data_IF_219536217666
#
_entry.id   IF_219536217666
#
_cell.length_a   1.000
_cell.length_b   1.000
_cell.length_c   1.000
_cell.angle_alpha   90.00
_cell.angle_beta   90.00
_cell.angle_gamma   90.00
#
_symmetry.space_group_name_H-M   'P 1'
#
loop_
_entity.id
_entity.type
_entity.pdbx_description
1 polymer ?
#
# COMPACT_ATOMS: atom_id res chain seq x y z
N UNK A 1 12.81 -43.89 -32.45
CA UNK A 1 12.27 -44.41 -31.84
C UNK A 1 12.61 -44.47 -30.46
N UNK A 2 12.50 -43.57 -29.24
CA UNK A 2 11.19 -43.49 -28.84
C UNK A 2 11.11 -44.37 -27.51
N UNK A 3 10.85 -43.79 -26.27
CA UNK A 3 10.33 -42.90 -25.56
C UNK A 3 11.28 -41.90 -24.33
N UNK A 4 10.28 -40.78 -23.90
CA UNK A 4 10.89 -40.03 -23.70
C UNK A 4 10.70 -39.83 -21.58
N UNK A 5 11.43 -39.34 -20.83
CA UNK A 5 10.80 -39.03 -19.85
C UNK A 5 9.81 -38.13 -19.18
N UNK A 6 8.76 -38.43 -19.33
CA UNK A 6 7.79 -37.89 -18.14
C UNK A 6 7.51 -37.48 -17.75
N UNK A 7 6.94 -36.82 -16.30
CA UNK A 7 7.01 -35.26 -16.47
C UNK A 7 6.53 -34.73 -15.24
N UNK A 8 6.82 -33.56 -14.92
CA UNK A 8 6.74 -33.03 -13.51
C UNK A 8 5.52 -33.32 -12.81
N UNK A 9 5.47 -33.64 -11.53
CA UNK A 9 4.57 -34.04 -10.19
C UNK A 9 4.77 -33.72 -9.27
N UNK A 10 4.89 -31.63 -8.75
CA UNK A 10 3.32 -31.46 -7.22
C UNK A 10 4.87 -32.18 -6.58
N UNK A 11 5.72 -30.98 -5.99
CA UNK A 11 6.30 -31.16 -4.33
C UNK A 11 4.73 -30.48 -3.37
N UNK A 12 4.26 -31.27 -3.04
CA UNK A 12 3.14 -31.16 -2.52
C UNK A 12 3.39 -31.14 -1.17
N UNK A 13 3.34 -29.64 -0.66
CA UNK A 13 3.65 -29.25 0.51
C UNK A 13 3.01 -30.47 1.32
N UNK A 14 3.74 -31.21 2.32
CA UNK A 14 3.87 -32.08 3.20
C UNK A 14 2.72 -31.18 4.49
N UNK A 15 1.58 -32.31 4.24
CA UNK A 15 0.05 -31.34 4.93
C UNK A 15 0.20 -33.12 5.85
N UNK A 16 0.15 -32.28 6.79
CA UNK A 16 0.41 -33.07 8.10
C UNK A 16 -1.40 -31.92 9.34
N UNK A 17 -1.83 -33.00 9.97
CA UNK A 17 -2.91 -32.69 10.94
C UNK A 17 -2.46 -31.43 11.49
N UNK A 18 -3.55 -30.45 11.23
CA UNK A 18 -3.38 -28.62 10.97
C UNK A 18 -3.58 -28.12 12.75
N UNK A 19 -3.26 -29.19 13.76
CA UNK A 19 -3.42 -28.77 15.35
C UNK A 19 -2.49 -29.35 16.19
N UNK A 20 -1.70 -30.23 15.81
CA UNK A 20 -0.24 -30.41 16.34
C UNK A 20 1.09 -30.46 15.17
N UNK A 21 0.26 -30.24 13.96
CA UNK A 21 1.53 -30.48 13.12
C UNK A 21 2.31 -31.65 12.56
N UNK A 22 1.82 -32.58 12.94
CA UNK A 22 2.47 -33.79 12.91
C UNK A 22 1.60 -34.94 11.43
N UNK A 23 2.40 -35.27 10.61
CA UNK A 23 1.89 -36.27 9.53
C UNK A 23 2.07 -37.68 10.16
N UNK A 24 1.61 -37.78 11.00
CA UNK A 24 1.18 -39.08 11.60
C UNK A 24 -0.05 -39.54 12.06
N UNK A 25 -0.10 -41.11 12.18
CA UNK A 25 -1.48 -41.52 12.74
C UNK A 25 -2.79 -41.59 11.73
N UNK A 26 -2.47 -42.12 10.41
CA UNK A 26 -3.13 -41.44 9.31
C UNK A 26 -4.54 -42.55 9.57
N UNK A 27 -4.54 -43.66 10.19
CA UNK A 27 -5.05 -44.27 10.32
C UNK A 27 -6.80 -43.31 11.10
N UNK A 28 -6.33 -42.27 12.13
CA UNK A 28 -6.99 -42.08 13.15
C UNK A 28 -7.49 -40.28 12.60
N UNK A 29 -6.93 -39.75 10.87
CA UNK A 29 -7.16 -38.77 10.62
C UNK A 29 -8.53 -38.14 9.85
N UNK A 30 -9.09 -37.08 9.84
CA UNK A 30 -9.88 -36.61 8.98
C UNK A 30 -9.89 -35.84 8.00
N UNK A 31 -10.24 -35.86 6.86
CA UNK A 31 -10.37 -34.52 6.16
C UNK A 31 -11.60 -33.69 6.51
N UNK A 32 -11.84 -32.11 6.46
CA UNK A 32 -12.39 -31.76 6.63
C UNK A 32 -13.45 -31.21 5.21
N UNK A 33 -14.46 -31.77 5.17
CA UNK A 33 -15.58 -31.75 3.66
C UNK A 33 -15.36 -30.31 3.00
N UNK A 34 -15.13 -29.12 3.55
CA UNK A 34 -15.61 -27.47 3.48
C UNK A 34 -14.15 -27.46 3.08
N UNK A 35 -13.05 -27.23 3.81
CA UNK A 35 -11.49 -27.01 3.68
C UNK A 35 -10.36 -27.68 3.41
N UNK A 36 -10.43 -29.14 3.31
CA UNK A 36 -9.61 -30.13 2.92
C UNK A 36 -8.66 -30.11 3.76
N UNK A 37 -8.78 -29.70 5.06
CA UNK A 37 -7.72 -29.54 6.05
C UNK A 37 -7.67 -30.75 6.90
N UNK A 38 -6.54 -31.70 7.25
CA UNK A 38 -6.29 -32.52 7.97
C UNK A 38 -6.63 -31.88 9.48
N UNK A 39 -7.41 -33.21 10.09
CA UNK A 39 -7.48 -33.20 11.81
C UNK A 39 -6.92 -34.80 12.21
N UNK A 40 -6.57 -34.55 13.06
CA UNK A 40 -6.40 -36.27 14.18
C UNK A 40 -7.67 -36.05 14.83
N UNK A 41 -8.49 -37.19 14.66
CA UNK A 41 -9.67 -37.09 15.31
C UNK A 41 -9.21 -37.32 17.25
N UNK A 42 -8.04 -37.54 17.50
CA UNK A 42 -7.38 -37.09 19.09
C UNK A 42 -7.30 -35.93 19.39
N UNK A 43 -6.53 -35.01 18.60
CA UNK A 43 -6.48 -33.56 18.61
C UNK A 43 -7.72 -32.64 18.80
N UNK A 44 -9.04 -33.04 18.13
CA UNK A 44 -10.32 -32.53 18.01
C UNK A 44 -10.51 -32.37 19.66
N UNK A 45 -11.68 -31.02 19.40
CA UNK A 45 -11.82 -30.35 21.07
C UNK A 45 -13.56 -30.68 20.89
N UNK A 46 -14.52 -31.40 21.38
CA UNK A 46 -14.06 -32.36 21.99
C UNK A 46 -13.21 -33.61 21.21
N UNK A 47 -12.88 -34.35 21.78
CA UNK A 47 -12.36 -35.64 21.14
C UNK A 47 -13.15 -36.45 20.63
N UNK A 48 -12.37 -36.83 19.54
CA UNK A 48 -13.52 -38.30 18.86
C UNK A 48 -13.16 -39.80 19.13
N UNK A 49 -13.75 -40.74 18.84
CA UNK A 49 -13.66 -42.30 19.23
C UNK A 49 -13.65 -42.65 18.05
N UNK A 50 -14.90 -42.29 17.48
CA UNK A 50 -14.52 -43.24 16.48
C UNK A 50 -14.62 -42.06 14.77
N UNK A 51 -14.51 -43.05 13.23
CA UNK A 51 -14.72 -41.99 12.18
C UNK A 51 -16.34 -41.50 12.32
N UNK A 52 -16.97 -40.09 11.70
CA UNK A 52 -18.08 -40.00 11.54
C UNK A 52 -18.59 -40.36 10.87
N UNK A 53 -19.77 -41.14 10.47
CA UNK A 53 -21.10 -42.03 9.41
C UNK A 53 -21.12 -41.05 8.60
N UNK A 54 -21.35 -39.75 8.34
CA UNK A 54 -21.79 -38.15 8.06
C UNK A 54 -20.03 -37.36 7.66
N UNK A 55 -20.81 -36.63 6.74
CA UNK A 55 -19.98 -35.54 6.10
C UNK A 55 -19.48 -34.84 7.83
N UNK A 56 -18.13 -34.66 7.79
CA UNK A 56 -17.57 -34.00 8.94
C UNK A 56 -16.67 -32.52 8.60
N UNK A 57 -17.06 -31.54 9.09
CA UNK A 57 -16.57 -30.43 9.31
C UNK A 57 -15.71 -29.76 10.58
N UNK A 58 -15.10 -29.62 10.43
CA UNK A 58 -13.88 -28.74 11.20
C UNK A 58 -14.62 -27.41 12.56
N UNK A 59 -14.24 -27.09 13.30
CA UNK A 59 -14.14 -26.19 14.08
C UNK A 59 -14.84 -25.22 13.72
N UNK A 60 -13.67 -24.54 12.81
CA UNK A 60 -13.85 -23.05 11.92
C UNK A 60 -14.76 -23.89 11.00
N UNK A 61 -15.24 -24.55 10.15
CA UNK A 61 -16.61 -24.96 8.95
C UNK A 61 -17.80 -24.74 10.26
N UNK A 62 -17.54 -25.58 11.12
CA UNK A 62 -19.16 -25.96 12.14
C UNK A 62 -19.08 -24.14 12.77
N UNK A 63 -18.66 -23.85 12.91
CA UNK A 63 -18.79 -22.51 13.54
C UNK A 63 -19.05 -21.26 12.04
N UNK A 64 -19.08 -21.81 11.10
CA UNK A 64 -20.03 -20.95 9.97
C UNK A 64 -21.58 -21.92 9.49
N UNK A 65 -21.59 -23.07 10.13
CA UNK A 65 -23.25 -23.39 9.84
C UNK A 65 -23.74 -22.76 10.49
N UNK A 66 -24.53 -21.86 10.64
CA UNK A 66 -25.38 -20.81 11.64
C UNK A 66 -25.83 -19.18 10.92
N UNK A 67 -27.01 -19.33 9.67
CA UNK A 67 -27.16 -18.37 8.70
C UNK A 67 -26.24 -16.62 8.67
N UNK A 68 -25.00 -16.82 9.13
CA UNK A 68 -23.83 -15.39 8.87
C UNK A 68 -23.93 -15.00 7.40
N UNK A 69 -22.96 -16.32 6.59
CA UNK A 69 -22.46 -16.17 5.21
C UNK A 69 -23.62 -15.81 4.39
N UNK A 70 -24.70 -16.31 4.27
CA UNK A 70 -25.76 -16.42 3.35
C UNK A 70 -26.45 -14.49 3.67
N UNK A 71 -26.60 -14.41 5.10
CA UNK A 71 -27.04 -13.92 5.23
C UNK A 71 -26.34 -12.22 4.66
N UNK A 72 -24.92 -12.39 5.25
CA UNK A 72 -23.67 -11.17 4.84
C UNK A 72 -23.51 -11.38 2.99
N UNK A 73 -23.60 -12.19 2.28
CA UNK A 73 -23.45 -12.38 0.68
C UNK A 73 -25.04 -11.79 0.29
N UNK A 74 -26.10 -11.64 0.54
CA UNK A 74 -26.77 -11.05 0.53
C UNK A 74 -27.33 -9.80 0.09
N UNK A 75 -26.64 -9.38 2.05
CA UNK A 75 -26.38 -8.20 2.47
C UNK A 75 -25.29 -7.00 1.66
N UNK A 76 -24.20 -7.82 1.29
CA UNK A 76 -23.26 -7.67 0.05
C UNK A 76 -23.52 -7.26 -1.09
N UNK A 77 -24.37 -8.14 -1.62
CA UNK A 77 -24.71 -8.23 -2.85
C UNK A 77 -26.48 -7.42 -3.68
N UNK A 78 -27.29 -6.68 -2.50
CA UNK A 78 -27.69 -5.64 -2.53
C UNK A 78 -26.94 -4.30 -2.40
N UNK A 79 -25.94 -4.01 -2.38
CA UNK A 79 -24.74 -3.02 -2.53
C UNK A 79 -25.08 -2.55 -3.72
N UNK A 80 -24.49 -0.98 -4.20
CA UNK A 80 -24.65 -0.23 -5.60
C UNK A 80 -23.75 -0.75 -6.05
N UNK A 81 -23.69 -1.35 -7.53
CA UNK A 81 -22.38 -1.43 -8.44
C UNK A 81 -21.04 -1.15 -8.44
N UNK A 82 -21.28 0.30 -7.78
CA UNK A 82 -19.83 1.17 -8.09
C UNK A 82 -19.48 1.00 -6.53
N UNK A 83 -20.28 0.99 -5.70
CA UNK A 83 -19.73 0.66 -4.31
C UNK A 83 -18.67 -1.33 -4.56
N UNK A 84 -19.36 -1.71 -4.99
CA UNK A 84 -18.97 -3.22 -5.19
C UNK A 84 -17.81 -3.36 -6.11
N UNK A 85 -17.95 -2.26 -7.28
CA UNK A 85 -16.69 -3.02 -7.85
C UNK A 85 -15.39 -2.41 -7.58
N UNK A 86 -15.66 -1.53 -6.44
CA UNK A 86 -14.08 -1.15 -5.74
C UNK A 86 -13.80 -2.43 -4.44
N UNK A 87 -14.03 -3.21 -4.56
CA UNK A 87 -13.86 -4.02 -3.84
C UNK A 87 -12.76 -5.23 -4.57
N UNK A 88 -11.43 -5.11 -3.69
CA UNK A 88 -10.44 -5.32 -4.55
C UNK A 88 -9.48 -4.30 -5.22
N UNK A 89 -9.76 -3.36 -5.17
CA UNK A 89 -8.94 -1.92 -6.11
C UNK A 89 -7.84 -1.85 -5.06
N UNK A 90 -6.68 -1.85 -5.40
CA UNK A 90 -5.51 -1.51 -5.24
C UNK A 90 -5.39 0.50 -4.79
N UNK A 91 -5.30 1.12 -3.43
CA UNK A 91 -5.65 2.58 -3.60
C UNK A 91 -4.55 2.99 -2.45
N UNK A 92 -4.82 4.76 -2.44
CA UNK A 92 -4.16 5.11 -1.31
C UNK A 92 -5.07 5.16 -0.17
N UNK A 93 -5.01 5.45 1.05
CA UNK A 93 -6.06 5.76 2.01
C UNK A 93 -5.33 6.74 2.84
N UNK A 94 -5.71 7.56 3.35
CA UNK A 94 -5.23 8.55 4.29
C UNK A 94 -5.31 7.94 5.91
N UNK A 95 -4.06 7.03 6.36
CA UNK A 95 -3.95 6.73 7.90
C UNK A 95 -4.02 7.42 8.85
N UNK A 96 -4.30 7.00 10.36
CA UNK A 96 -4.02 7.56 11.64
C UNK A 96 -2.66 8.93 11.56
N UNK A 97 -2.81 9.48 12.62
CA UNK A 97 -1.58 10.20 12.83
C UNK A 97 -0.05 9.38 12.86
N UNK A 98 0.91 10.44 11.83
CA UNK A 98 1.52 10.13 11.33
C UNK A 98 2.05 8.50 10.56
N UNK A 99 0.72 8.32 10.23
CA UNK A 99 0.80 7.43 8.37
C UNK A 99 0.87 8.05 7.49
N UNK A 100 -0.33 9.51 7.04
CA UNK A 100 -0.44 10.02 6.22
C UNK A 100 -1.02 9.25 5.13
N UNK A 101 -0.91 9.42 3.82
CA UNK A 101 -1.18 8.40 2.43
C UNK A 101 -0.29 7.34 2.49
N UNK A 102 -1.16 6.23 2.52
CA UNK A 102 -0.08 4.62 2.72
C UNK A 102 -1.41 3.83 1.79
N UNK A 103 -0.61 2.53 1.01
CA UNK A 103 -1.06 1.87 0.55
C UNK A 103 -1.40 1.21 0.92
N UNK A 104 -2.86 0.82 0.23
CA UNK A 104 -3.51 -0.15 0.93
C UNK A 104 -4.71 -1.09 -0.24
N UNK A 105 -5.84 -1.64 0.22
CA UNK A 105 -6.70 -2.37 -0.68
C UNK A 105 -8.06 -1.88 0.38
N UNK A 106 -9.17 -1.73 -0.75
CA UNK A 106 -10.49 -2.01 -0.52
C UNK A 106 -10.99 -3.21 -0.11
N UNK A 107 -10.80 -3.44 1.04
CA UNK A 107 -11.30 -4.70 1.38
C UNK A 107 -12.32 -5.50 0.96
N UNK A 108 -13.16 -6.76 0.60
CA UNK A 108 -14.00 -7.38 0.94
C UNK A 108 -14.50 -7.59 2.10
N UNK A 109 -15.48 -7.14 2.90
CA UNK A 109 -16.08 -7.74 3.93
C UNK A 109 -16.72 -9.26 4.12
N UNK A 110 -17.18 -9.68 3.16
CA UNK A 110 -17.60 -10.96 3.21
C UNK A 110 -16.14 -11.75 3.78
N UNK A 111 -14.71 -11.37 3.90
CA UNK A 111 -13.56 -12.25 3.80
C UNK A 111 -13.13 -11.58 4.92
N UNK A 112 -14.28 -10.47 5.77
CA UNK A 112 -12.94 -10.40 7.11
C UNK A 112 -14.01 -11.38 8.53
N UNK A 113 -13.13 -11.61 9.19
CA UNK A 113 -13.78 -12.21 10.04
C UNK A 113 -13.48 -11.65 11.50
N UNK A 114 -14.28 -11.85 12.41
CA UNK A 114 -14.36 -11.04 14.38
C UNK A 114 -14.43 -9.58 13.98
N UNK A 115 -13.70 -9.03 14.67
CA UNK A 115 -14.19 -7.32 14.59
C UNK A 115 -14.06 -6.31 13.41
N UNK A 116 -13.20 -6.59 12.64
CA UNK A 116 -13.16 -5.67 10.90
C UNK A 116 -14.81 -6.42 10.35
N UNK A 117 -15.52 -7.45 10.63
CA UNK A 117 -16.58 -7.85 9.89
C UNK A 117 -17.44 -6.92 10.31
N UNK A 118 -17.55 -7.15 11.84
CA UNK A 118 -18.68 -6.78 12.49
C UNK A 118 -18.86 -5.27 12.53
N UNK A 119 -17.28 -4.50 12.52
CA UNK A 119 -17.44 -3.36 12.32
C UNK A 119 -17.77 -2.75 10.91
N UNK A 120 -17.58 -3.53 9.50
CA UNK A 120 -17.94 -3.26 8.30
C UNK A 120 -19.20 -3.27 7.79
N UNK A 121 -19.89 -4.51 8.31
CA UNK A 121 -22.04 -4.87 8.70
C UNK A 121 -22.29 -3.19 9.10
N UNK A 122 -22.17 -2.54 10.22
CA UNK A 122 -22.44 -1.56 10.81
C UNK A 122 -22.49 -0.38 9.67
N UNK A 123 -21.66 -0.10 8.64
CA UNK A 123 -21.27 0.84 8.18
C UNK A 123 -21.08 0.42 6.38
N UNK A 124 -22.02 -1.08 6.28
CA UNK A 124 -21.67 -1.06 4.97
C UNK A 124 -22.56 -0.67 3.89
N UNK A 125 -22.04 0.16 2.60
CA UNK A 125 -22.46 0.95 1.57
C UNK A 125 -22.53 2.23 1.73
N UNK A 126 -21.51 2.77 3.69
CA UNK A 126 -21.70 4.12 3.48
C UNK A 126 -19.68 4.49 3.56
N UNK A 127 -19.02 2.93 4.19
CA UNK A 127 -17.62 3.10 4.65
C UNK A 127 -17.16 1.63 4.11
N UNK A 128 -16.20 1.91 2.97
CA UNK A 128 -14.95 1.04 2.72
C UNK A 128 -14.31 0.38 4.38
N UNK A 129 -14.27 -0.90 3.92
CA UNK A 129 -13.23 -1.65 4.82
C UNK A 129 -12.31 -1.56 3.88
N UNK A 130 -10.69 -1.57 4.62
CA UNK A 130 -9.96 -1.23 3.66
C UNK A 130 -8.47 -1.80 4.50
N UNK A 131 -7.78 -2.28 3.75
CA UNK A 131 -6.46 -3.05 4.47
C UNK A 131 -5.15 -2.53 3.98
N UNK A 132 -4.51 -2.20 5.34
CA UNK A 132 -3.32 -1.36 5.05
C UNK A 132 -2.19 -2.65 5.06
N UNK A 133 -1.74 -2.60 3.99
CA UNK A 133 -0.29 -3.12 3.65
C UNK A 133 0.58 -2.66 4.89
N UNK A 134 1.58 -4.04 5.68
CA UNK A 134 2.55 -4.01 6.64
C UNK A 134 2.35 -3.20 7.67
N UNK A 135 0.70 -3.17 7.97
CA UNK A 135 0.16 -2.51 9.13
C UNK A 135 -0.37 -4.02 10.38
N UNK A 136 0.71 -4.00 11.41
CA UNK A 136 1.03 -4.93 12.06
C UNK A 136 -0.44 -5.19 13.23
N UNK A 137 -0.69 -3.86 13.76
CA UNK A 137 -0.68 -3.54 15.37
C UNK A 137 -2.90 -3.51 14.68
N UNK A 138 -2.73 -3.09 13.28
CA UNK A 138 -4.26 -2.26 13.49
C UNK A 138 -4.53 -2.66 11.56
N UNK A 139 -4.12 -3.48 10.63
CA UNK A 139 -4.08 -3.57 9.74
C UNK A 139 -5.75 -3.19 8.69
N UNK A 140 -6.82 -3.34 9.35
CA UNK A 140 -7.77 -2.65 8.73
C UNK A 140 -8.36 -1.18 9.56
N UNK A 141 -9.19 -0.98 8.65
CA UNK A 141 -10.10 0.53 9.04
C UNK A 141 -11.26 1.05 8.30
N UNK A 142 -12.22 1.57 8.85
CA UNK A 142 -13.41 1.82 8.17
C UNK A 142 -13.20 3.27 7.81
N UNK A 143 -13.04 3.68 6.34
CA UNK A 143 -12.65 5.15 6.02
C UNK A 143 -13.85 5.27 4.71
N UNK A 144 -14.08 6.46 4.53
CA UNK A 144 -15.29 6.91 3.44
C UNK A 144 -14.40 7.40 2.73
N UNK A 145 -14.82 7.38 1.22
CA UNK A 145 -14.45 7.63 -0.14
C UNK A 145 -13.65 8.74 -0.54
N UNK A 146 -13.76 9.88 0.43
CA UNK A 146 -12.70 11.38 0.50
C UNK A 146 -11.50 10.95 1.24
N UNK A 147 -11.47 9.86 2.02
CA UNK A 147 -10.30 9.21 2.49
C UNK A 147 -9.56 8.06 1.81
N UNK A 148 -9.57 8.17 0.71
CA UNK A 148 -9.28 6.92 -0.16
C UNK A 148 -8.84 7.76 -1.67
N UNK A 149 -8.08 7.09 -2.30
CA UNK A 149 -7.83 7.84 -3.73
C UNK A 149 -7.11 6.75 -4.65
N UNK A 150 -7.19 6.85 -5.90
CA UNK A 150 -6.92 5.65 -6.53
C UNK A 150 -5.50 5.76 -6.66
N UNK A 151 -4.83 4.49 -7.09
CA UNK A 151 -3.03 3.97 -7.24
C UNK A 151 -2.50 5.06 -7.74
N UNK A 152 -3.12 4.86 -9.57
CA UNK A 152 -2.96 5.94 -10.35
C UNK A 152 -2.55 7.51 -9.44
N UNK A 153 -3.99 8.10 -9.46
CA UNK A 153 -3.96 9.52 -8.70
C UNK A 153 -3.34 9.99 -7.86
N UNK A 154 -2.76 8.86 -6.97
CA UNK A 154 -1.88 9.47 -5.79
C UNK A 154 -0.75 9.49 -6.30
N UNK A 155 -0.39 8.67 -7.43
CA UNK A 155 1.32 8.20 -7.62
C UNK A 155 1.08 10.02 -8.31
N UNK A 156 0.18 10.76 -9.24
CA UNK A 156 0.70 11.71 -9.47
C UNK A 156 0.83 13.43 -8.45
N UNK A 157 -0.02 12.49 -6.85
CA UNK A 157 0.25 13.14 -6.08
C UNK A 157 1.24 13.19 -5.19
N UNK A 158 2.32 12.06 -6.06
CA UNK A 158 3.71 11.78 -5.45
C UNK A 158 3.71 10.94 -3.68
N UNK A 159 2.49 10.58 -3.95
CA UNK A 159 2.36 9.60 -2.22
C UNK A 159 3.16 8.53 -2.18
N UNK A 160 3.56 7.76 -3.08
CA UNK A 160 4.78 7.19 -3.37
C UNK A 160 6.22 7.62 -2.80
N UNK A 161 6.58 8.58 -2.20
CA UNK A 161 7.63 9.12 -1.84
C UNK A 161 7.54 9.18 0.11
N UNK A 162 6.15 8.72 0.35
CA UNK A 162 6.22 8.51 1.65
C UNK A 162 6.50 9.46 2.86
N UNK A 163 6.03 10.78 2.57
CA UNK A 163 7.17 11.97 3.10
C UNK A 163 6.81 11.79 4.29
N UNK A 164 5.24 11.47 4.53
CA UNK A 164 4.59 11.81 6.74
C UNK A 164 5.17 10.37 7.25
N UNK A 165 5.50 9.03 6.65
CA UNK A 165 6.27 8.07 7.02
C UNK A 165 7.62 8.60 7.13
N UNK A 166 8.22 8.79 6.60
CA UNK A 166 9.50 9.49 6.24
C UNK A 166 10.52 10.45 7.71
N UNK A 167 9.43 11.38 7.90
CA UNK A 167 9.26 12.20 8.56
C UNK A 167 8.75 12.09 10.12
N UNK A 168 8.12 10.66 10.25
CA UNK A 168 8.14 10.39 11.28
C UNK A 168 8.95 9.39 11.99
N UNK A 169 9.46 8.51 11.69
CA UNK A 169 10.41 7.40 11.72
C UNK A 169 11.50 6.85 10.95
N UNK A 170 12.16 6.44 10.24
CA UNK A 170 13.19 5.28 9.69
C UNK A 170 12.36 3.82 9.51
N UNK A 171 11.90 3.67 10.78
CA UNK A 171 11.22 2.13 10.74
C UNK A 171 9.90 2.27 9.99
N UNK A 172 8.75 2.86 10.32
CA UNK A 172 8.05 3.56 9.71
C UNK A 172 7.60 3.87 8.13
N UNK A 173 9.03 4.10 7.73
CA UNK A 173 9.62 4.61 6.29
C UNK A 173 10.22 3.39 5.90
N UNK A 174 10.65 2.28 6.58
CA UNK A 174 11.10 0.83 6.02
C UNK A 174 9.48 0.57 5.94
N UNK A 175 8.63 0.07 6.89
CA UNK A 175 7.24 -0.72 6.42
C UNK A 175 6.93 -0.29 5.21
N UNK A 176 7.09 1.54 5.00
CA UNK A 176 5.77 2.68 4.41
C UNK A 176 6.70 1.47 2.62
N UNK A 177 7.49 1.43 2.45
CA UNK A 177 8.55 1.41 1.34
C UNK A 177 8.17 -0.54 1.06
N UNK A 178 8.20 -1.15 1.97
CA UNK A 178 7.67 -2.64 1.71
C UNK A 178 6.06 -2.56 1.55
N UNK A 179 5.05 -2.08 2.22
CA UNK A 179 3.74 -1.48 1.49
C UNK A 179 3.60 -1.00 0.57
N UNK A 180 4.57 -0.25 -0.09
CA UNK A 180 4.63 0.05 -1.49
C UNK A 180 4.85 -0.98 -2.41
N UNK A 181 6.37 -1.19 -1.92
CA UNK A 181 6.26 -2.96 -2.98
C UNK A 181 5.10 -3.40 -2.99
N UNK A 182 5.03 -4.27 -2.03
CA UNK A 182 3.60 -4.97 -1.99
C UNK A 182 2.32 -4.49 -3.14
N UNK A 183 1.56 -3.25 -2.63
CA UNK A 183 0.84 -2.64 -3.18
C UNK A 183 0.98 -2.74 -4.81
N UNK A 184 2.09 -1.91 -5.70
CA UNK A 184 2.91 -2.07 -6.69
C UNK A 184 2.31 -3.67 -7.49
N UNK A 185 3.37 -4.58 -7.06
CA UNK A 185 2.86 -5.94 -7.62
C UNK A 185 1.61 -6.56 -7.49
N UNK A 186 0.89 -6.17 -6.22
CA UNK A 186 -0.74 -6.51 -6.32
C UNK A 186 -1.97 -5.86 -7.20
N UNK A 187 -1.03 -4.46 -7.47
CA UNK A 187 -2.26 -3.63 -8.67
C UNK A 187 -2.20 -4.39 -10.07
N UNK A 188 -1.45 -5.20 -10.77
CA UNK A 188 -1.34 -5.45 -11.84
C UNK A 188 -1.76 -6.84 -11.75
N UNK A 189 -2.25 -7.83 -10.91
CA UNK A 189 -3.01 -8.70 -10.52
C UNK A 189 -4.45 -8.59 -10.85
N UNK A 190 -5.37 -9.72 -11.47
CA UNK A 190 -6.72 -9.31 -11.46
C UNK A 190 -7.21 -9.86 -9.79
N UNK A 191 -8.31 -9.10 -9.64
CA UNK A 191 -8.70 -8.69 -8.27
C UNK A 191 -9.30 -9.97 -7.67
N UNK A 192 -9.28 -11.22 -8.32
CA UNK A 192 -9.30 -12.66 -8.25
C UNK A 192 -8.01 -13.18 -7.47
N UNK A 193 -6.66 -12.61 -8.18
CA UNK A 193 -5.88 -13.55 -7.80
C UNK A 193 -4.78 -12.14 -6.95
N UNK A 194 -5.42 -11.02 -6.55
CA UNK A 194 -5.11 -10.77 -5.08
C UNK A 194 -5.92 -10.99 -3.93
N UNK A 195 -6.97 -11.23 -4.41
CA UNK A 195 -7.40 -12.10 -3.16
C UNK A 195 -7.14 -14.08 -3.10
N UNK A 196 -6.34 -14.18 -3.74
CA UNK A 196 -5.55 -15.51 -3.65
C UNK A 196 -3.91 -15.32 -2.53
N UNK A 197 -3.12 -14.50 -3.22
CA UNK A 197 -2.45 -13.05 -2.80
C UNK A 197 -2.35 -13.03 -1.11
N UNK A 198 -3.48 -12.56 -1.18
CA UNK A 198 -4.29 -12.05 0.67
C UNK A 198 -4.24 -13.11 1.58
N UNK A 199 -4.67 -14.29 0.80
CA UNK A 199 -5.01 -15.21 1.63
C UNK A 199 -3.97 -16.36 1.95
N UNK A 200 -3.17 -16.11 1.17
CA UNK A 200 -1.60 -16.97 1.30
C UNK A 200 -0.76 -16.36 2.23
N UNK A 201 -0.54 -14.69 2.07
CA UNK A 201 0.31 -13.73 3.42
C UNK A 201 -0.08 -14.34 4.63
N UNK A 202 -1.62 -14.95 5.17
CA UNK A 202 -2.10 -15.02 6.15
C UNK A 202 -1.60 -16.51 7.01
N UNK A 203 -0.81 -17.21 5.62
CA UNK A 203 -0.15 -18.84 5.86
C UNK A 203 1.24 -18.61 6.75
N UNK A 204 1.53 -17.64 5.72
CA UNK A 204 3.44 -17.30 6.78
C UNK A 204 3.21 -15.80 7.61
N UNK A 205 2.37 -16.10 8.01
CA UNK A 205 2.36 -15.23 9.14
C UNK A 205 1.94 -15.15 10.88
N UNK A 206 2.43 -16.53 11.43
CA UNK A 206 2.20 -17.20 12.56
C UNK A 206 1.95 -15.97 13.40
N UNK A 207 0.65 -14.95 14.29
CA UNK A 207 0.37 -14.53 14.86
C UNK A 207 0.95 -14.95 16.05
N UNK A 208 2.32 -14.57 16.58
CA UNK A 208 2.61 -14.27 17.94
C UNK A 208 1.30 -14.49 19.03
N UNK A 209 1.07 -15.77 20.14
CA UNK A 209 -0.15 -16.04 21.18
C UNK A 209 0.63 -14.76 21.92
N UNK A 210 -0.38 -13.81 22.30
CA UNK A 210 -0.21 -12.72 23.70
C UNK A 210 0.15 -14.21 24.76
N UNK A 211 1.27 -14.18 25.14
CA UNK A 211 1.77 -14.77 26.85
C UNK A 211 1.10 -14.27 27.77
N UNK A 212 1.08 -15.15 28.76
CA UNK A 212 0.29 -14.76 29.98
C UNK A 212 0.83 -13.85 30.58
N UNK A 213 0.32 -12.62 31.14
CA UNK A 213 0.42 -11.65 32.60
C UNK A 213 1.65 -12.39 33.07
N UNK A 214 3.34 -12.23 33.32
CA UNK A 214 3.72 -12.19 34.65
C UNK A 214 3.48 -11.23 35.48
N UNK A 215 2.33 -12.00 36.52
CA UNK A 215 2.56 -10.91 37.73
C UNK A 215 3.74 -10.71 38.49
N UNK A 216 4.30 -9.84 38.64
CA UNK A 216 5.13 -9.28 39.63
C UNK A 216 4.72 -8.40 40.49
N UNK A 217 5.53 -8.62 41.77
CA UNK A 217 4.20 -7.87 43.03
C UNK A 217 4.52 -6.36 43.53
N UNK A 218 3.23 -6.22 44.31
CA UNK A 218 3.61 -4.92 45.21
C UNK A 218 4.82 -4.33 45.76
N UNK A 219 5.60 -3.64 45.70
CA UNK A 219 6.05 -2.16 46.65
C UNK A 219 6.20 -1.06 46.49
N UNK A 220 4.86 -0.61 47.20
CA UNK A 220 5.22 1.07 48.23
C UNK A 220 5.86 2.41 47.82
N UNK A 221 4.56 3.28 47.33
CA UNK A 221 4.83 4.49 47.66
C UNK A 221 6.27 5.24 48.24
N UNK A 222 6.98 6.34 48.02
CA UNK A 222 6.87 7.41 48.67
C UNK A 222 7.12 8.64 47.93
N UNK A 223 6.94 9.92 48.57
CA UNK A 223 6.98 11.55 48.01
C UNK A 223 8.54 11.80 47.93
N UNK A 224 8.65 12.95 47.66
CA UNK A 224 9.49 14.31 48.40
C UNK A 224 8.77 15.24 48.27
N UNK A 225 8.77 16.23 48.95
CA UNK A 225 8.54 17.62 49.27
C UNK A 225 9.46 18.75 49.01
N UNK A 226 8.96 20.19 48.91
CA UNK A 226 9.71 21.07 48.37
C UNK A 226 11.05 21.58 49.31
N UNK A 227 11.67 22.25 48.66
CA UNK A 227 12.31 23.58 48.91
C UNK A 227 12.19 24.90 47.77
N UNK A 228 12.02 26.08 48.28
CA UNK A 228 12.45 27.15 48.13
C UNK A 228 13.61 27.61 47.37
N UNK A 229 14.11 29.15 46.83
CA UNK A 229 13.49 30.30 46.95
C UNK A 229 13.60 31.14 45.43
N UNK A 230 13.72 31.93 44.86
CA UNK A 230 13.66 33.35 45.62
C UNK A 230 13.01 34.16 44.68
N UNK A 231 13.02 35.58 44.53
CA UNK A 231 12.17 36.62 44.30
C UNK A 231 13.19 38.03 43.52
N UNK A 232 12.43 38.90 42.60
CA UNK A 232 12.21 40.29 42.65
C UNK A 232 11.65 40.91 40.92
N UNK A 233 10.09 41.44 41.64
CA UNK A 233 9.94 42.70 40.93
C UNK A 233 9.64 42.57 39.43
N UNK A 234 9.26 43.93 38.85
CA UNK A 234 8.37 44.85 39.74
C UNK A 234 6.94 44.96 38.13
N UNK A 235 5.34 45.77 39.18
CA UNK A 235 4.43 45.76 38.69
C UNK A 235 4.84 46.85 37.67
N UNK A 236 3.80 47.07 36.70
CA UNK A 236 2.71 48.44 36.51
C UNK A 236 1.55 48.53 35.99
N UNK A 237 0.20 48.45 36.65
CA UNK A 237 -0.83 48.35 35.72
C UNK A 237 -1.64 49.30 35.56
N UNK A 238 -2.53 49.77 34.41
CA UNK A 238 -3.94 50.87 34.05
C UNK A 238 -3.93 51.03 32.83
N UNK A 239 -5.37 51.13 32.61
CA UNK A 239 -6.26 51.65 33.40
C UNK A 239 -7.58 51.10 32.27
N UNK A 240 -8.91 51.40 33.30
CA UNK A 240 -9.80 50.31 32.41
C UNK A 240 -10.57 51.96 30.85
N UNK A 241 -11.59 51.31 30.51
CA UNK A 241 -12.76 51.90 30.48
C UNK A 241 -13.36 51.59 29.54
N UNK A 242 -15.04 50.65 30.09
CA UNK A 242 -16.54 50.37 30.17
C UNK A 242 -17.04 50.87 28.43
N UNK A 243 -18.37 49.58 28.31
CA UNK A 243 -19.06 50.14 26.84
C UNK A 243 -20.10 51.26 27.43
N UNK A 244 -20.41 51.44 26.59
CA UNK A 244 -21.73 51.77 26.07
C UNK A 244 -22.20 51.76 24.49
N UNK A 245 -23.36 51.03 24.68
CA UNK A 245 -24.29 51.51 23.04
C UNK A 245 -25.33 52.19 22.99
N UNK A 246 -25.51 52.50 21.70
CA UNK A 246 -26.43 53.17 20.93
C UNK A 246 -26.94 52.28 19.69
N UNK A 247 -28.04 52.25 19.13
CA UNK A 247 -28.97 51.99 17.74
C UNK A 247 -29.30 53.37 17.37
N UNK A 248 -28.68 53.31 15.71
CA UNK A 248 -29.65 53.03 14.90
C UNK A 248 -29.33 53.37 13.34
N UNK A 249 -29.94 52.91 12.74
CA UNK A 249 -30.01 52.80 10.87
C UNK A 249 -29.78 54.19 9.98
N UNK A 250 -29.10 53.90 9.03
CA UNK A 250 -29.59 53.87 7.63
C UNK A 250 -28.80 53.27 6.41
N UNK A 251 -29.52 53.29 5.41
CA UNK A 251 -29.61 52.34 4.06
C UNK A 251 -28.26 52.45 3.42
N UNK A 252 -27.33 51.96 2.89
CA UNK A 252 -26.61 52.66 2.21
C UNK A 252 -26.02 51.12 1.11
N UNK A 253 -26.68 50.32 0.04
CA UNK A 253 -26.39 49.30 -0.58
C UNK A 253 -24.41 49.46 -1.08
N UNK A 254 -23.83 48.34 -0.91
CA UNK A 254 -22.24 47.75 -0.94
C UNK A 254 -22.45 46.77 -1.83
N UNK A 255 -22.25 46.79 -2.96
CA UNK A 255 -22.27 45.54 -3.81
C UNK A 255 -21.43 44.37 -2.84
N UNK A 256 -21.41 43.28 -3.18
CA UNK A 256 -20.73 42.19 -1.90
C UNK A 256 -20.05 41.34 -3.14
N UNK A 257 -18.54 41.70 -3.69
CA UNK A 257 -17.93 40.79 -3.83
C UNK A 257 -17.83 39.76 -3.59
N UNK A 258 -17.95 38.29 -4.16
CA UNK A 258 -17.68 37.36 -3.17
C UNK A 258 -15.97 37.00 -2.94
N UNK A 259 -15.60 36.67 -1.53
CA UNK A 259 -14.45 36.59 -1.55
C UNK A 259 -13.81 35.28 -1.90
N UNK A 260 -13.07 34.66 -2.87
CA UNK A 260 -12.87 33.40 -3.68
C UNK A 260 -12.51 32.45 -2.43
N UNK A 261 -12.93 31.53 -2.38
CA UNK A 261 -13.60 30.32 -1.45
C UNK A 261 -11.60 29.56 -1.34
N UNK A 262 -11.28 29.16 -0.34
CA UNK A 262 -9.76 28.27 -0.52
C UNK A 262 -9.50 27.61 -1.42
N UNK A 263 -10.81 26.64 -2.15
CA UNK A 263 -10.75 25.84 -3.50
C UNK A 263 -10.24 26.21 -4.47
N UNK A 264 -10.80 27.72 -4.58
CA UNK A 264 -10.30 28.81 -6.23
C UNK A 264 -9.13 29.26 -5.49
N UNK A 265 -8.49 29.73 -4.43
CA UNK A 265 -7.31 30.09 -4.36
C UNK A 265 -6.10 29.05 -4.37
N UNK A 266 -6.71 27.75 -4.01
CA UNK A 266 -5.41 26.33 -4.12
C UNK A 266 -5.85 26.13 -5.85
N UNK A 267 -6.79 26.43 -6.28
CA UNK A 267 -6.82 26.60 -7.75
C UNK A 267 -6.36 27.27 -8.57
N UNK A 268 -6.14 28.72 -7.92
CA UNK A 268 -5.06 29.73 -8.92
C UNK A 268 -3.58 29.47 -8.63
N UNK A 269 -3.65 29.43 -7.16
CA UNK A 269 -1.81 28.54 -6.61
C UNK A 269 -1.39 27.58 -7.85
N UNK A 270 -2.70 26.72 -8.02
CA UNK A 270 -2.18 25.65 -8.83
C UNK A 270 -1.67 25.62 -10.30
N UNK A 271 -2.67 26.57 -11.16
CA UNK A 271 -2.61 27.46 -12.46
C UNK A 271 -1.13 28.01 -12.35
N UNK A 272 -1.11 29.20 -12.05
CA UNK A 272 0.16 30.06 -11.38
C UNK A 272 1.57 28.38 -11.15
N UNK A 273 1.29 28.10 -10.50
CA UNK A 273 2.32 26.66 -10.70
C UNK A 273 2.82 26.09 -12.06
N UNK A 274 1.65 25.68 -12.68
CA UNK A 274 1.82 26.01 -14.04
C UNK A 274 2.16 26.81 -15.16
N UNK A 275 1.37 28.00 -14.90
CA UNK A 275 2.29 28.95 -15.83
C UNK A 275 3.69 29.23 -15.43
N UNK A 276 4.18 29.41 -13.96
CA UNK A 276 5.04 29.55 -13.32
C UNK A 276 6.37 28.69 -14.39
N UNK A 277 6.08 27.42 -14.45
CA UNK A 277 6.93 26.49 -15.49
C UNK A 277 7.12 26.54 -16.75
N UNK A 278 7.07 27.35 -17.24
CA UNK A 278 7.56 28.17 -18.45
C UNK A 278 8.06 29.13 -18.86
N UNK A 279 9.02 29.39 -17.97
CA UNK A 279 9.91 30.22 -17.64
C UNK A 279 11.59 29.61 -17.31
N UNK A 280 11.95 28.35 -17.39
CA UNK A 280 13.37 27.43 -17.66
C UNK A 280 13.43 27.13 -19.05
N UNK A 281 14.17 28.34 -19.44
CA UNK A 281 15.35 28.36 -20.37
C UNK A 281 14.85 27.44 -21.47
N UNK A 282 15.32 28.34 -23.01
CA UNK A 282 15.52 28.30 -24.16
C UNK A 282 16.80 27.42 -24.54
N UNK A 283 16.76 26.64 -23.52
CA UNK A 283 17.95 25.56 -24.09
C UNK A 283 17.25 24.86 -25.04
N UNK A 284 18.06 23.90 -26.16
CA UNK A 284 17.12 23.50 -27.31
C UNK A 284 16.92 21.82 -26.69
N UNK A 285 15.64 21.46 -27.09
CA UNK A 285 15.47 20.37 -26.76
C UNK A 285 16.16 19.02 -27.73
N UNK A 286 17.10 18.45 -27.05
CA UNK A 286 18.18 18.11 -27.61
C UNK A 286 17.81 16.57 -27.39
N UNK A 287 18.76 15.71 -28.05
CA UNK A 287 18.21 13.88 -27.63
C UNK A 287 18.62 13.65 -26.14
N UNK A 288 18.22 12.54 -25.91
CA UNK A 288 17.79 12.20 -24.46
C UNK A 288 18.75 10.68 -24.52
N UNK A 289 20.13 10.86 -23.60
CA UNK A 289 20.71 9.53 -23.86
C UNK A 289 20.27 8.83 -22.46
N UNK A 290 20.07 7.43 -22.50
CA UNK A 290 19.91 6.90 -21.45
C UNK A 290 21.07 5.38 -21.54
N UNK A 291 21.43 5.18 -20.23
CA UNK A 291 22.45 3.88 -20.18
C UNK A 291 20.96 3.12 -19.35
N UNK A 292 21.42 1.37 -20.05
CA UNK A 292 19.88 0.22 -19.71
C UNK A 292 21.14 -0.92 -18.74
N UNK A 293 20.69 -0.50 -17.57
CA UNK A 293 21.31 -1.97 -16.82
C UNK A 293 20.45 -3.09 -16.27
N UNK A 294 20.53 -4.02 -16.50
CA UNK A 294 19.71 -5.55 -16.10
C UNK A 294 20.28 -5.68 -14.72
N UNK A 295 19.40 -5.56 -13.68
CA UNK A 295 19.46 -6.24 -12.49
C UNK A 295 18.94 -7.41 -11.87
N UNK A 296 19.65 -8.23 -11.78
CA UNK A 296 19.87 -9.57 -11.47
C UNK A 296 19.39 -9.98 -10.01
N UNK A 297 19.67 -8.83 -8.84
CA UNK A 297 19.34 -8.86 -7.51
C UNK A 297 18.87 -7.35 -7.22
N UNK A 298 17.81 -7.19 -6.76
CA UNK A 298 16.66 -6.31 -6.45
C UNK A 298 17.05 -5.29 -4.93
N UNK A 299 17.74 -5.98 -3.89
CA UNK A 299 18.22 -6.00 -2.65
C UNK A 299 19.77 -5.46 -2.84
N UNK A 300 20.60 -5.89 -3.78
CA UNK A 300 21.79 -5.78 -4.40
C UNK A 300 22.20 -4.89 -5.63
N UNK A 301 21.72 -3.71 -5.70
CA UNK A 301 21.79 -2.62 -7.55
C UNK A 301 23.47 -2.90 -7.59
N UNK A 302 24.53 -3.25 -6.75
CA UNK A 302 25.65 -3.26 -7.36
C UNK A 302 26.27 -4.29 -7.90
N UNK A 303 25.35 -5.19 -8.02
CA UNK A 303 25.51 -6.32 -8.95
C UNK A 303 25.03 -6.10 -10.59
N UNK A 304 24.04 -4.94 -10.90
CA UNK A 304 23.62 -4.82 -11.80
C UNK A 304 24.68 -4.47 -13.52
N UNK A 305 23.94 -5.28 -14.42
CA UNK A 305 25.01 -5.39 -15.89
C UNK A 305 24.79 -4.11 -16.93
N UNK A 306 25.34 -2.77 -17.44
CA UNK A 306 25.24 -2.73 -18.16
C UNK A 306 24.58 -3.33 -19.56
N UNK A 307 23.99 -3.14 -20.02
CA UNK A 307 23.26 -4.12 -21.28
C UNK A 307 23.20 -3.52 -22.56
N UNK A 308 23.19 -2.11 -22.68
CA UNK A 308 22.97 -1.07 -23.18
C UNK A 308 23.08 0.27 -23.46
N UNK A 309 22.64 1.31 -23.83
CA UNK A 309 22.45 2.43 -24.22
C UNK A 309 20.90 2.87 -25.31
N UNK A 310 20.26 3.63 -25.01
CA UNK A 310 19.24 3.89 -26.19
C UNK A 310 19.67 5.54 -26.49
N UNK A 311 19.33 5.99 -27.32
CA UNK A 311 19.07 7.82 -27.73
C UNK A 311 17.64 7.92 -28.18
N UNK A 312 17.26 8.93 -27.46
CA UNK A 312 15.64 9.17 -27.91
C UNK A 312 15.39 11.02 -28.47
N UNK A 313 14.85 11.16 -29.30
CA UNK A 313 14.70 12.93 -29.49
C UNK A 313 14.52 13.72 -29.07
N UNK A 314 14.03 13.78 -27.57
CA UNK A 314 13.83 14.58 -26.75
C UNK A 314 14.02 14.57 -25.54
N UNK A 315 14.84 15.40 -24.99
CA UNK A 315 15.37 15.29 -23.46
C UNK A 315 14.38 15.87 -22.22
N UNK A 316 13.25 16.64 -23.13
CA UNK A 316 12.38 17.05 -22.47
C UNK A 316 10.77 16.79 -22.29
N UNK A 317 10.65 15.80 -23.39
CA UNK A 317 9.81 14.76 -23.35
C UNK A 317 9.51 13.25 -23.86
N UNK A 318 9.78 12.22 -24.01
CA UNK A 318 10.29 11.29 -24.15
C UNK A 318 9.65 10.85 -22.85
N UNK A 319 9.01 9.80 -23.05
CA UNK A 319 8.20 9.27 -21.87
C UNK A 319 8.82 8.00 -21.69
N UNK A 320 8.29 7.25 -20.99
CA UNK A 320 8.26 5.39 -20.58
C UNK A 320 8.15 4.52 -21.64
N UNK A 321 7.46 5.16 -22.59
CA UNK A 321 6.50 4.10 -23.67
C UNK A 321 7.73 4.52 -24.58
N UNK A 322 8.18 5.46 -24.85
CA UNK A 322 9.46 5.92 -26.45
C UNK A 322 10.93 5.03 -25.90
N UNK A 323 11.29 4.64 -24.73
CA UNK A 323 12.27 4.38 -23.95
C UNK A 323 11.92 2.86 -24.26
N UNK A 324 10.94 2.48 -23.77
CA UNK A 324 10.72 0.57 -24.10
C UNK A 324 10.44 0.41 -25.35
N UNK A 325 10.39 1.24 -26.45
CA UNK A 325 9.80 1.01 -27.63
C UNK A 325 11.84 1.25 -28.35
N UNK A 326 12.49 2.00 -27.79
CA UNK A 326 13.58 1.82 -28.38
C UNK A 326 14.34 0.66 -27.52
N UNK A 327 14.53 0.16 -26.20
CA UNK A 327 14.69 -1.01 -25.68
C UNK A 327 14.73 -2.54 -26.49
N UNK A 328 13.23 -2.11 -27.06
CA UNK A 328 12.54 -3.39 -27.32
C UNK A 328 13.02 -3.39 -29.38
N UNK A 329 13.68 -2.83 -29.62
CA UNK A 329 14.07 -2.58 -30.74
C UNK A 329 15.88 -2.65 -30.96
N UNK A 330 16.50 -2.14 -30.02
CA UNK A 330 18.25 -2.07 -30.01
C UNK A 330 18.86 -2.79 -28.90
N UNK A 331 18.09 -3.49 -27.99
CA UNK A 331 18.98 -4.21 -26.92
C UNK A 331 18.43 -5.91 -26.96
N UNK A 332 18.72 -6.78 -27.99
CA UNK A 332 18.91 -7.92 -28.05
C UNK A 332 18.28 -8.86 -26.87
N UNK A 333 19.35 -8.41 -25.93
CA UNK A 333 19.24 -9.37 -24.90
C UNK A 333 17.95 -8.96 -24.11
N UNK A 334 16.95 -8.23 -24.80
CA UNK A 334 15.85 -7.73 -23.59
C UNK A 334 14.45 -7.68 -24.44
N UNK A 335 15.08 -8.08 -26.36
CA UNK A 335 13.67 -7.91 -27.12
C UNK A 335 12.71 -9.22 -26.88
N UNK A 336 13.28 -10.39 -26.30
CA UNK A 336 12.99 -11.63 -26.20
C UNK A 336 12.47 -12.23 -25.10
N UNK A 337 12.73 -11.26 -24.08
CA UNK A 337 12.76 -11.40 -22.72
C UNK A 337 11.10 -10.28 -22.28
N UNK A 338 10.50 -11.00 -21.17
CA UNK A 338 9.24 -9.61 -20.54
C UNK A 338 10.25 -9.19 -19.41
N UNK A 339 10.10 -7.76 -19.14
CA UNK A 339 11.20 -7.20 -18.01
C UNK A 339 10.14 -6.19 -17.86
N UNK A 340 10.60 -5.10 -17.11
CA UNK A 340 9.63 -3.93 -16.22
C UNK A 340 11.03 -3.38 -15.81
N UNK A 341 10.71 -1.78 -15.94
CA UNK A 341 11.55 -0.82 -15.25
C UNK A 341 11.67 -1.23 -13.82
N UNK A 342 12.85 -0.68 -13.21
CA UNK A 342 12.69 -0.33 -11.87
C UNK A 342 12.55 0.58 -11.56
N UNK A 343 11.90 1.15 -10.83
CA UNK A 343 11.88 2.55 -10.74
C UNK A 343 12.14 2.68 -9.07
N UNK A 344 13.55 3.79 -8.37
CA UNK A 344 13.85 3.89 -7.15
C UNK A 344 12.38 3.87 -6.35
N UNK A 345 12.14 3.51 -4.87
CA UNK A 345 10.90 3.27 -4.10
C UNK A 345 9.51 2.98 -4.39
N UNK A 346 9.23 2.90 -6.08
CA UNK A 346 8.04 2.39 -6.68
C UNK A 346 8.32 0.91 -6.57
N UNK A 347 9.60 0.31 -7.13
CA UNK A 347 9.88 -0.85 -7.70
C UNK A 347 9.85 -1.31 -8.96
N UNK A 348 9.55 -2.69 -9.17
CA UNK A 348 8.94 -2.73 -10.77
C UNK A 348 7.95 -2.26 -11.32
N UNK A 349 8.03 -1.16 -12.21
CA UNK A 349 6.68 -0.10 -13.13
C UNK A 349 6.11 -1.13 -13.96
N UNK A 350 4.73 -1.02 -14.18
CA UNK A 350 4.38 -2.17 -14.74
C UNK A 350 3.90 -1.37 -16.27
N UNK A 351 3.50 -1.53 -17.21
CA UNK A 351 2.92 -1.01 -18.63
C UNK A 351 1.74 0.06 -18.89
N UNK A 352 1.02 -0.19 -17.67
CA UNK A 352 -0.06 0.73 -17.37
C UNK A 352 0.49 2.11 -16.41
N UNK A 353 1.65 2.05 -15.57
CA UNK A 353 2.10 3.00 -14.82
C UNK A 353 2.98 3.82 -15.40
N UNK A 354 3.96 3.39 -16.61
CA UNK A 354 4.53 3.54 -18.10
C UNK A 354 4.06 4.67 -18.37
N UNK A 355 2.30 4.27 -18.99
CA UNK A 355 2.10 5.27 -20.05
C UNK A 355 1.19 6.80 -18.98
N UNK A 356 1.81 6.27 -17.95
CA UNK A 356 0.95 7.87 -16.81
C UNK A 356 2.07 8.31 -16.26
N UNK A 357 3.31 8.03 -16.50
CA UNK A 357 4.65 8.66 -16.00
C UNK A 357 4.49 9.35 -17.15
N UNK A 358 4.73 10.32 -17.15
CA UNK A 358 4.91 11.27 -17.83
C UNK A 358 6.58 11.75 -18.74
N UNK A 359 6.91 12.72 -18.86
CA UNK A 359 9.04 12.68 -19.40
C UNK A 359 9.39 12.25 -18.21
N UNK A 360 10.13 11.06 -18.90
CA UNK A 360 10.83 10.24 -18.33
C UNK A 360 11.74 10.83 -17.15
N UNK A 361 13.38 11.84 -18.14
CA UNK A 361 13.93 12.60 -17.64
C UNK A 361 13.37 13.45 -16.18
N UNK A 362 12.58 14.53 -16.57
CA UNK A 362 11.52 15.65 -15.67
C UNK A 362 10.86 14.48 -14.39
N UNK A 363 10.70 13.00 -14.50
CA UNK A 363 10.03 12.01 -13.45
C UNK A 363 11.47 11.65 -12.63
N UNK A 364 12.15 11.22 -13.54
CA UNK A 364 13.65 10.74 -12.71
C UNK A 364 14.31 12.01 -11.60
N UNK A 365 14.21 13.27 -12.12
CA UNK A 365 14.78 14.36 -11.69
C UNK A 365 14.25 14.99 -10.45
N UNK A 366 12.53 14.62 -10.21
CA UNK A 366 12.31 15.21 -8.97
C UNK A 366 12.51 13.73 -8.25
N UNK A 367 12.85 12.63 -8.23
CA UNK A 367 12.80 11.99 -7.60
C UNK A 367 14.01 11.37 -6.81
N UNK A 368 15.38 11.89 -7.45
CA UNK A 368 16.42 12.05 -6.82
C UNK A 368 16.40 12.30 -5.50
N UNK A 369 17.30 11.17 -4.85
CA UNK A 369 17.23 10.36 -3.44
C UNK A 369 18.81 11.66 -2.97
N UNK A 370 19.22 11.87 -1.88
CA UNK A 370 20.43 12.76 -1.41
C UNK A 370 21.60 11.49 -1.28
N UNK A 371 22.39 12.17 -2.47
CA UNK A 371 23.42 10.78 -2.46
C UNK A 371 22.99 9.72 -3.50
N UNK A 372 21.69 9.81 -4.59
CA UNK A 372 21.79 9.38 -5.27
C UNK A 372 22.50 9.49 -7.01
N UNK A 373 23.49 8.65 -7.14
CA UNK A 373 24.62 8.49 -8.17
C UNK A 373 23.74 7.88 -9.58
N UNK A 374 22.59 7.08 -9.07
CA UNK A 374 21.90 6.47 -10.10
C UNK A 374 21.03 6.85 -11.28
N UNK A 375 21.25 8.32 -11.11
CA UNK A 375 20.27 9.19 -11.96
C UNK A 375 21.36 10.61 -12.84
N UNK A 376 22.18 10.16 -13.89
CA UNK A 376 22.02 11.41 -14.73
C UNK A 376 21.38 12.42 -15.56
N UNK A 377 22.19 12.94 -15.79
CA UNK A 377 21.02 14.73 -16.51
C UNK A 377 20.80 14.14 -17.94
N UNK A 378 20.57 13.31 -18.74
CA UNK A 378 20.29 12.37 -19.70
C UNK A 378 20.98 13.20 -20.88
N UNK A 379 22.07 13.60 -20.75
CA UNK A 379 23.34 14.25 -21.81
C UNK A 379 24.10 12.95 -22.24
N UNK A 380 24.93 13.30 -23.17
CA UNK A 380 25.61 12.33 -23.51
C UNK A 380 27.36 12.31 -22.24
N UNK A 381 27.43 13.11 -21.33
CA UNK A 381 28.29 13.25 -20.81
C UNK A 381 27.50 12.58 -19.25
N UNK A 382 26.29 12.81 -18.97
CA UNK A 382 25.59 11.83 -18.19
C UNK A 382 24.42 11.31 -18.36
N UNK A 383 24.91 10.55 -18.82
CA UNK A 383 23.15 9.21 -19.66
C UNK A 383 22.76 8.54 -18.26
N UNK A 384 21.18 9.43 -18.66
CA UNK A 384 20.15 8.45 -17.25
C UNK A 384 19.86 7.25 -17.36
N UNK A 385 20.66 6.98 -16.02
CA UNK A 385 20.61 5.47 -15.84
C UNK A 385 19.37 4.63 -15.84
N UNK A 386 19.18 3.98 -16.69
CA UNK A 386 17.77 2.91 -16.09
C UNK A 386 18.11 1.72 -16.01
N UNK A 387 17.49 1.31 -14.73
CA UNK A 387 16.81 -0.05 -14.04
C UNK A 387 16.08 -0.86 -15.00
N UNK A 388 16.26 -2.17 -15.74
CA UNK A 388 15.38 -3.29 -15.75
C UNK A 388 15.48 -4.44 -15.00
N UNK A 389 14.41 -5.00 -14.95
CA UNK A 389 14.31 -6.26 -14.24
C UNK A 389 13.89 -7.30 -15.48
N UNK A 390 14.17 -8.40 -15.74
CA UNK A 390 13.76 -9.59 -15.94
C UNK A 390 12.95 -10.43 -15.40
N UNK A 391 11.41 -10.39 -15.89
CA UNK A 391 10.79 -11.56 -15.46
C UNK A 391 10.63 -12.80 -15.75
N UNK A 392 11.40 -13.91 -14.91
CA UNK A 392 11.06 -15.29 -15.29
C UNK A 392 9.61 -16.03 -16.04
N UNK A 393 10.18 -16.98 -17.20
CA UNK A 393 9.44 -17.13 -17.32
C UNK A 393 8.67 -18.67 -17.08
#
# INVERSE_FOLDING_TARGET
MSHTPNDGDDELLDTGCLVCGNDDHHDKMLLCDACTGEYHMHCLKPKLDKIPQNKWFCAICKGGEGTAPAKLEELVSALPSEYRARFGEICWAQGGVGYGWWPCCIFDPRWAKGKPLEEAKRQLGKKYLVYFYMCTDSPFALLAENKTMSWLEGLSYNYYQGKAAKNYSKDRFALFQKALLIATNEFDKSVSERYKSLNLSRKNTALPQPGRPILSPSKVRQKPAATSSDAKRKLVSKDESSSKRTISQQVGTKNIIPRPSRIEKEKKMAQEHYQSSEHADRSADTELICTVWNVADVDNFATSTQVGFVILASIKSSTFEDVRTCISREIDLLSETTWQFWVPLLGPVSRAQERLFGPILPFFAKRKLAGDTMTGDGTIHHPLRLHVIQLDK
#
